data_IF_660269988353
#
_entry.id   IF_660269988353
#
_cell.length_a   1.000
_cell.length_b   1.000
_cell.length_c   1.000
_cell.angle_alpha   90.00
_cell.angle_beta   90.00
_cell.angle_gamma   90.00
#
_symmetry.space_group_name_H-M   'P 1'
#
loop_
_entity.id
_entity.type
_entity.pdbx_description
1 polymer ?
#
# COMPACT_ATOMS: atom_id res chain seq x y z
N UNK A 1 -16.96 6.64 4.19
CA UNK A 1 -16.72 6.46 3.09
C UNK A 1 -16.83 5.50 2.28
N UNK A 2 -17.47 5.28 0.86
CA UNK A 2 -17.79 4.77 -0.24
C UNK A 2 -17.15 3.34 -0.41
N UNK A 3 -17.55 2.22 -1.28
CA UNK A 3 -16.80 0.99 -0.82
C UNK A 3 -15.53 1.21 -2.07
N UNK A 4 -15.31 2.27 -2.87
CA UNK A 4 -14.19 2.66 -3.97
C UNK A 4 -13.33 3.46 -3.20
N UNK A 5 -12.33 2.73 -3.36
CA UNK A 5 -10.84 3.62 -3.29
C UNK A 5 -9.83 4.11 -4.43
N UNK A 6 -8.92 4.80 -4.46
CA UNK A 6 -7.76 4.94 -5.68
C UNK A 6 -6.56 4.67 -4.83
N UNK A 7 -5.62 4.03 -5.62
CA UNK A 7 -4.08 3.69 -4.72
C UNK A 7 -3.81 4.25 -5.74
N UNK A 8 -2.44 5.10 -5.78
CA UNK A 8 -1.51 5.89 -6.44
C UNK A 8 -0.54 5.52 -5.68
N UNK A 9 0.84 4.81 -6.86
CA UNK A 9 2.08 4.81 -5.91
C UNK A 9 2.57 5.95 -6.66
N UNK A 10 3.46 6.60 -5.65
CA UNK A 10 4.28 7.84 -6.19
C UNK A 10 5.50 8.07 -6.11
N UNK A 11 6.17 8.59 -7.39
CA UNK A 11 7.21 8.12 -7.90
C UNK A 11 8.02 9.61 -8.02
N UNK A 12 8.98 9.61 -7.93
CA UNK A 12 9.66 11.18 -7.89
C UNK A 12 10.34 11.12 -9.67
N UNK A 13 10.03 12.19 -10.22
CA UNK A 13 10.31 12.81 -11.82
C UNK A 13 9.19 11.73 -12.30
N UNK A 14 8.35 11.52 -12.41
CA UNK A 14 6.93 10.65 -13.18
C UNK A 14 5.86 11.10 -12.52
N UNK A 15 5.26 11.57 -11.21
CA UNK A 15 3.44 11.41 -11.63
C UNK A 15 3.61 12.28 -9.71
N UNK A 16 4.57 13.55 -9.06
CA UNK A 16 4.77 13.47 -7.96
C UNK A 16 3.63 14.91 -8.05
N UNK A 17 3.51 15.25 -9.05
CA UNK A 17 2.67 16.90 -9.35
C UNK A 17 1.93 16.49 -9.86
N UNK A 18 1.24 15.38 -9.84
CA UNK A 18 -0.59 14.78 -9.83
C UNK A 18 -1.09 14.80 -8.92
N UNK A 19 -0.40 15.22 -7.65
CA UNK A 19 -1.22 14.55 -6.21
C UNK A 19 -2.41 15.54 -5.91
N UNK A 20 -2.28 16.52 -6.15
CA UNK A 20 -3.13 17.96 -5.91
C UNK A 20 -4.63 17.05 -6.90
N UNK A 21 -4.08 17.22 -7.90
CA UNK A 21 -5.38 16.67 -9.17
C UNK A 21 -6.43 15.67 -8.92
N UNK A 22 -5.55 15.04 -8.56
CA UNK A 22 -5.86 13.51 -8.56
C UNK A 22 -7.10 13.52 -6.93
N UNK A 23 -6.84 14.03 -5.59
CA UNK A 23 -7.33 14.67 -4.40
C UNK A 23 -8.37 14.89 -4.79
N UNK A 24 -8.09 16.62 -5.58
CA UNK A 24 -9.46 17.71 -5.83
C UNK A 24 -10.61 16.60 -6.74
N UNK A 25 -9.93 15.57 -7.69
CA UNK A 25 -10.87 14.40 -8.93
C UNK A 25 -11.57 13.73 -8.14
N UNK A 26 -11.24 13.47 -6.72
CA UNK A 26 -12.11 12.42 -6.19
C UNK A 26 -12.76 12.32 -4.84
N UNK A 27 -12.00 13.31 -3.92
CA UNK A 27 -12.36 13.84 -2.46
C UNK A 27 -13.80 14.02 -2.35
N UNK A 28 -14.51 14.95 -3.25
CA UNK A 28 -15.84 15.11 -3.03
C UNK A 28 -16.33 14.21 -3.54
N UNK A 29 -16.69 13.16 -3.57
CA UNK A 29 -17.21 11.78 -3.93
C UNK A 29 -17.22 10.25 -3.26
N UNK A 30 -17.29 10.54 -1.79
CA UNK A 30 -17.19 9.93 -1.13
C UNK A 30 -15.88 8.79 -1.23
N UNK A 31 -14.64 9.03 -2.09
CA UNK A 31 -13.52 7.80 -2.38
C UNK A 31 -12.58 8.53 -1.79
N UNK A 32 -11.77 7.26 -1.29
CA UNK A 32 -10.68 7.50 -0.94
C UNK A 32 -9.16 7.43 -1.62
N UNK A 33 -8.31 8.48 -1.67
CA UNK A 33 -7.32 8.63 -2.18
C UNK A 33 -6.44 8.29 -1.15
N UNK A 34 -5.80 7.22 -1.78
CA UNK A 34 -4.30 6.83 -1.29
C UNK A 34 -2.94 6.74 -2.06
N UNK A 35 -2.12 7.59 -1.14
CA UNK A 35 -0.63 7.75 -1.99
C UNK A 35 0.24 6.81 -1.44
N UNK A 36 1.06 5.94 -2.21
CA UNK A 36 2.10 5.17 -1.51
C UNK A 36 3.52 5.08 -2.02
N UNK A 37 3.87 4.83 -1.14
CA UNK A 37 5.21 5.12 -1.29
C UNK A 37 5.86 4.33 -2.38
N UNK A 38 7.03 4.69 -3.67
CA UNK A 38 7.52 3.80 -4.61
C UNK A 38 8.65 2.77 -4.09
N UNK A 39 8.27 2.12 -4.32
CA UNK A 39 9.21 0.60 -3.69
C UNK A 39 10.10 -0.21 -4.95
N UNK A 40 11.17 0.82 -4.80
CA UNK A 40 12.34 -0.50 -5.76
C UNK A 40 12.47 -1.80 -5.38
N UNK A 41 11.93 -2.29 -6.58
CA UNK A 41 11.69 -4.05 -5.49
C UNK A 41 13.13 -4.83 -7.06
N UNK A 42 14.34 -3.84 -6.56
CA UNK A 42 15.71 -5.02 -6.75
C UNK A 42 15.78 -6.46 -5.77
N UNK A 43 16.45 -7.19 -6.65
CA UNK A 43 17.07 -8.05 -5.59
C UNK A 43 18.18 -7.98 -4.65
N UNK A 44 18.35 -6.85 -4.66
CA UNK A 44 19.22 -5.86 -3.96
C UNK A 44 18.45 -4.77 -2.66
N UNK A 45 18.56 -4.74 -1.15
CA UNK A 45 17.92 -3.90 -0.65
C UNK A 45 18.42 -2.80 -0.49
N UNK A 46 18.51 -1.89 -2.42
CA UNK A 46 18.75 -0.47 -1.87
C UNK A 46 17.72 0.13 -2.54
N UNK A 47 16.99 0.55 -1.40
CA UNK A 47 15.75 1.69 -2.05
C UNK A 47 16.22 2.97 -2.40
N UNK A 48 16.49 3.25 -3.74
CA UNK A 48 16.42 4.39 -4.03
C UNK A 48 15.87 5.47 -3.34
N UNK A 49 16.25 6.42 -2.54
CA UNK A 49 15.67 6.93 -1.90
C UNK A 49 15.50 8.43 -3.05
N UNK A 50 16.59 8.67 -3.73
CA UNK A 50 16.36 9.62 -5.19
C UNK A 50 14.81 9.76 -5.69
N UNK A 51 14.23 8.07 -6.15
CA UNK A 51 12.83 7.93 -6.55
C UNK A 51 11.60 7.80 -5.32
N UNK A 52 11.65 8.02 -4.12
CA UNK A 52 10.84 8.21 -3.27
C UNK A 52 10.13 9.42 -2.96
N UNK A 53 9.00 9.79 -3.04
CA UNK A 53 8.42 10.55 -2.17
C UNK A 53 7.21 10.06 -1.29
N UNK A 54 7.94 10.83 0.04
CA UNK A 54 7.71 10.81 1.14
C UNK A 54 6.07 10.47 1.61
N UNK A 55 5.59 9.85 2.41
CA UNK A 55 4.23 10.51 3.15
C UNK A 55 4.93 11.82 3.62
N UNK A 56 5.97 12.57 4.45
CA UNK A 56 6.24 13.05 4.74
C UNK A 56 5.89 14.96 4.04
N UNK A 57 6.50 14.57 2.82
CA UNK A 57 6.68 15.39 1.65
C UNK A 57 5.47 15.35 0.93
N UNK A 58 4.68 14.55 0.52
CA UNK A 58 3.20 14.30 0.58
C UNK A 58 2.05 15.19 1.39
N UNK A 59 2.31 14.85 2.57
CA UNK A 59 1.19 15.67 3.31
C UNK A 59 1.53 17.05 3.24
N UNK A 60 2.88 17.12 3.27
CA UNK A 60 3.39 18.82 3.13
C UNK A 60 2.45 19.57 1.85
N UNK A 61 1.84 18.41 0.87
CA UNK A 61 1.15 19.58 -0.18
C UNK A 61 -0.02 19.77 0.13
N UNK A 62 -1.25 19.25 1.52
CA UNK A 62 -2.26 19.91 1.28
C UNK A 62 -2.63 20.21 3.02
N UNK A 63 -3.21 21.38 3.00
CA UNK A 63 -3.40 22.40 4.18
C UNK A 63 -4.52 21.34 5.19
N UNK A 64 -4.52 21.75 6.31
CA UNK A 64 -5.78 21.50 7.36
C UNK A 64 -6.24 20.36 7.27
N UNK A 65 -5.24 19.00 7.19
CA UNK A 65 -5.80 17.43 7.31
C UNK A 65 -5.72 17.59 9.25
N UNK A 66 -6.90 16.71 9.06
CA UNK A 66 -7.37 16.22 9.77
C UNK A 66 -7.29 14.22 10.22
N UNK A 67 -6.41 14.30 11.24
CA UNK A 67 -5.73 13.02 11.39
C UNK A 67 -6.82 12.22 11.52
N UNK A 68 -6.67 10.97 11.47
CA UNK A 68 -8.35 9.80 11.13
C UNK A 68 -7.58 8.41 12.36
N UNK A 69 -8.08 8.26 13.51
CA UNK A 69 -7.46 7.09 13.90
C UNK A 69 -7.97 5.62 13.41
N UNK A 70 -6.82 4.76 13.21
CA UNK A 70 -7.09 3.78 12.35
C UNK A 70 -8.51 2.82 13.10
N UNK A 71 -8.95 2.50 11.89
CA UNK A 71 -10.48 1.56 12.23
C UNK A 71 -9.79 -0.09 12.31
N UNK A 72 -9.69 -0.83 12.26
CA UNK A 72 -8.88 -2.08 12.35
C UNK A 72 -7.46 -2.26 12.57
N UNK A 73 -6.92 -3.22 13.23
CA UNK A 73 -5.69 -3.64 13.86
C UNK A 73 -4.98 -3.92 12.32
N UNK A 74 -3.70 -3.25 12.12
CA UNK A 74 -2.95 -3.79 11.18
C UNK A 74 -3.29 -3.18 9.97
N UNK A 75 -4.26 -1.79 10.38
CA UNK A 75 -4.51 -0.53 8.95
C UNK A 75 -3.02 -0.24 9.19
N UNK A 76 -2.49 -0.16 7.79
CA UNK A 76 -0.97 0.37 6.97
C UNK A 76 -1.40 1.62 6.53
N UNK A 77 -2.46 2.22 6.33
CA UNK A 77 -2.87 3.71 5.55
C UNK A 77 -2.67 4.88 6.75
N UNK A 78 -2.05 5.47 6.63
CA UNK A 78 -2.17 6.90 7.97
C UNK A 78 -3.09 7.96 7.11
N UNK A 79 -4.34 7.70 7.90
CA UNK A 79 -5.63 8.30 7.05
C UNK A 79 -5.76 9.95 7.90
N UNK A 80 -6.24 10.93 6.86
CA UNK A 80 -6.67 11.88 7.28
C UNK A 80 -8.20 12.34 6.18
N UNK A 81 -8.79 13.30 7.26
CA UNK A 81 -9.99 13.93 6.61
C UNK A 81 -9.10 15.82 6.26
N UNK A 82 -9.70 15.58 4.93
CA UNK A 82 -9.99 16.64 4.09
C UNK A 82 -10.74 17.68 4.66
N UNK A 83 -10.87 18.97 4.38
CA UNK A 83 -11.56 20.09 4.73
C UNK A 83 -12.71 19.85 3.56
N UNK A 84 -13.08 19.99 2.67
CA UNK A 84 -14.10 18.98 2.02
C UNK A 84 -15.25 17.87 2.66
N UNK A 85 -14.44 17.34 3.64
CA UNK A 85 -14.76 16.17 4.18
C UNK A 85 -14.30 14.39 3.36
N UNK A 86 -13.64 14.66 2.27
CA UNK A 86 -13.22 13.77 1.91
C UNK A 86 -12.11 13.21 2.98
N UNK A 87 -11.61 11.92 2.07
CA UNK A 87 -10.44 11.62 3.18
C UNK A 87 -9.18 10.73 2.05
N UNK A 88 -7.89 11.22 2.68
CA UNK A 88 -6.85 10.91 2.03
C UNK A 88 -6.08 9.61 2.75
N UNK A 89 -5.11 8.76 2.14
CA UNK A 89 -4.46 7.92 2.65
C UNK A 89 -3.14 7.67 2.31
N UNK A 90 -2.29 7.75 3.62
CA UNK A 90 -0.87 7.55 2.98
C UNK A 90 -0.36 6.50 3.52
N UNK A 91 0.31 5.62 2.51
CA UNK A 91 0.77 4.31 3.00
C UNK A 91 2.77 4.64 3.04
N UNK A 92 3.21 4.25 3.97
CA UNK A 92 4.75 4.94 4.42
C UNK A 92 5.49 3.13 4.33
N UNK A 93 5.22 2.88 3.25
CA UNK A 93 5.64 1.63 2.57
C UNK A 93 7.57 1.74 2.85
N UNK A 94 8.11 2.86 2.51
CA UNK A 94 10.03 2.70 2.77
C UNK A 94 9.75 3.18 4.59
N UNK A 95 9.58 4.61 4.02
CA UNK A 95 9.81 5.63 5.46
C UNK A 95 9.52 4.83 6.90
N UNK A 96 8.82 4.30 6.84
CA UNK A 96 7.51 3.62 8.06
C UNK A 96 7.25 1.83 7.89
N UNK A 97 8.34 1.00 7.47
CA UNK A 97 7.51 -0.38 7.21
C UNK A 97 7.07 -0.90 8.37
N UNK A 98 5.61 -1.39 7.87
CA UNK A 98 4.72 -2.36 8.73
C UNK A 98 4.91 -3.59 8.45
N UNK A 99 5.98 -4.17 8.76
CA UNK A 99 6.24 -5.85 7.93
C UNK A 99 6.21 -6.49 10.03
N UNK A 100 6.06 -5.49 11.07
CA UNK A 100 5.54 -6.08 12.15
C UNK A 100 4.50 -6.87 12.62
N UNK A 101 3.68 -6.20 11.95
CA UNK A 101 1.87 -6.49 12.22
C UNK A 101 1.41 -6.96 11.17
N UNK A 102 2.17 -7.35 10.01
CA UNK A 102 2.08 -8.29 8.67
C UNK A 102 1.59 -9.25 8.98
N UNK A 103 0.12 -9.86 8.31
CA UNK A 103 -0.53 -11.10 8.85
C UNK A 103 -0.68 -11.41 7.55
N UNK A 104 0.04 -11.61 6.28
CA UNK A 104 -0.73 -11.08 4.81
C UNK A 104 0.04 -13.01 4.42
N UNK A 105 -0.56 -13.55 4.32
CA UNK A 105 -0.37 -14.49 3.20
C UNK A 105 -0.86 -14.73 1.64
N UNK A 106 0.14 -14.89 0.77
CA UNK A 106 -0.01 -14.46 -1.02
C UNK A 106 0.06 -15.98 -1.49
N UNK A 107 -0.76 -16.63 -2.15
CA UNK A 107 -0.91 -17.94 -3.08
C UNK A 107 -0.87 -16.62 -4.46
N UNK A 108 0.48 -17.06 -4.81
CA UNK A 108 0.55 -16.97 -6.34
C UNK A 108 -0.37 -17.81 -7.29
N UNK A 109 -0.34 -17.13 -8.93
CA UNK A 109 -0.91 -17.75 -9.65
C UNK A 109 -0.85 -19.13 -10.21
N UNK A 110 0.33 -19.33 -9.89
CA UNK A 110 1.08 -21.06 -10.67
C UNK A 110 1.20 -22.06 -8.95
N UNK A 111 0.09 -21.77 -8.07
CA UNK A 111 -0.23 -22.35 -6.79
C UNK A 111 1.03 -22.52 -5.42
N UNK A 112 2.11 -21.48 -5.40
CA UNK A 112 3.14 -21.19 -4.69
C UNK A 112 2.73 -20.45 -3.57
N UNK A 113 2.57 -20.98 -2.16
CA UNK A 113 2.34 -20.02 -1.21
C UNK A 113 4.05 -19.30 -0.77
N UNK A 114 3.39 -17.84 -0.39
CA UNK A 114 4.37 -16.80 0.28
C UNK A 114 3.70 -16.19 1.38
N UNK A 115 4.59 -15.90 2.10
CA UNK A 115 4.84 -14.99 3.68
C UNK A 115 4.93 -13.86 3.65
N UNK A 116 5.80 -13.63 2.33
CA UNK A 116 6.01 -11.77 2.18
C UNK A 116 5.89 -11.80 0.07
N UNK A 117 5.39 -10.34 0.00
CA UNK A 117 5.23 -10.24 -1.05
C UNK A 117 6.48 -9.61 -2.04
N UNK A 118 7.76 -9.82 -1.39
CA UNK A 118 8.81 -9.99 -1.97
C UNK A 118 9.85 -11.49 -1.77
N UNK A 119 9.21 -12.19 -1.48
CA UNK A 119 9.86 -13.61 -1.06
C UNK A 119 9.92 -14.18 -2.51
N UNK A 120 11.58 -14.77 -2.66
CA UNK A 120 11.96 -15.18 -3.94
C UNK A 120 12.03 -16.45 -3.84
N UNK A 121 11.41 -17.41 -2.88
CA UNK A 121 11.13 -19.00 -3.15
C UNK A 121 9.71 -18.88 -2.38
N UNK A 122 8.77 -20.15 -2.79
CA UNK A 122 7.28 -20.05 -2.29
C UNK A 122 7.40 -21.41 -2.27
N UNK A 123 6.40 -21.87 -1.17
CA UNK A 123 6.29 -23.60 -1.26
C UNK A 123 4.70 -23.84 -2.36
N UNK A 124 5.43 -24.57 -3.14
CA UNK A 124 4.58 -25.47 -4.01
C UNK A 124 3.62 -26.55 -3.09
N UNK A 125 2.27 -25.58 -3.38
CA UNK A 125 0.91 -26.62 -2.73
C UNK A 125 0.14 -27.21 -3.50
N UNK A 126 0.52 -26.78 -5.16
CA UNK A 126 -0.55 -26.92 -6.23
C UNK A 126 -0.30 -28.47 -6.49
N UNK A 127 1.13 -29.29 -6.65
CA UNK A 127 1.24 -30.60 -6.78
C UNK A 127 0.94 -31.70 -5.94
N UNK A 128 1.05 -31.44 -4.35
CA UNK A 128 0.18 -32.12 -3.05
C UNK A 128 -0.75 -32.03 -3.52
N UNK A 129 -1.41 -31.36 -3.30
CA UNK A 129 -3.23 -31.07 -3.51
C UNK A 129 -3.72 -31.90 -4.72
N UNK A 130 -3.00 -31.80 -5.98
CA UNK A 130 -3.40 -32.60 -6.75
C UNK A 130 -3.14 -33.72 -6.93
N UNK A 131 -2.50 -34.08 -5.88
CA UNK A 131 -2.06 -35.88 -5.64
C UNK A 131 -2.72 -35.92 -4.64
N UNK A 132 -4.06 -35.50 -4.55
CA UNK A 132 -4.76 -35.93 -3.07
C UNK A 132 -3.85 -35.63 -1.97
N UNK A 133 -3.49 -34.92 -1.44
CA UNK A 133 -2.71 -34.57 -0.35
C UNK A 133 -4.34 -34.10 0.81
N UNK A 134 -3.66 -34.86 2.53
CA UNK A 134 -5.03 -34.93 3.24
C UNK A 134 -3.90 -33.77 3.99
N UNK A 135 -4.74 -32.97 5.32
CA UNK A 135 -4.40 -32.48 6.11
C UNK A 135 -3.26 -33.07 6.85
N UNK A 136 -3.25 -34.31 7.23
CA UNK A 136 -2.43 -34.96 8.07
C UNK A 136 -1.55 -35.83 7.38
N UNK A 137 -1.29 -35.10 6.36
CA UNK A 137 0.32 -35.55 5.10
C UNK A 137 0.85 -34.78 4.53
#
# INVERSE_FOLDING_TARGET
>A
MGPIKINTVVKKNANEDELIDLVERFSNREIAVRFIEFMDVGTTNGWAMEDVVTAAEIRQQFDHLTPLPATKPGEVAKRYQLPNGGELGLITSVTEPFCGDCSRARLSADGHLYTCLFASRGLDLMTPLRMGASDAS
#
